data_IF_705076296678
#
_entry.id   IF_705076296678
#
_cell.length_a   1.000
_cell.length_b   1.000
_cell.length_c   1.000
_cell.angle_alpha   90.00
_cell.angle_beta   90.00
_cell.angle_gamma   90.00
#
_symmetry.space_group_name_H-M   'P 1'
#
loop_
_entity.id
_entity.type
_entity.pdbx_description
1 polymer ?
#
# COMPACT_ATOMS: atom_id res chain seq x y z
N UNK A 1 -27.24 -5.64 -11.84
CA UNK A 1 -26.68 -4.11 -11.43
C UNK A 1 -26.81 -4.20 -10.12
N UNK A 2 -25.82 -3.93 -9.51
CA UNK A 2 -25.32 -3.68 -7.72
C UNK A 2 -26.09 -2.35 -7.44
N UNK A 3 -26.85 -2.69 -6.55
CA UNK A 3 -27.76 -1.48 -5.59
C UNK A 3 -26.72 -0.70 -5.21
N UNK A 4 -27.19 0.66 -4.48
CA UNK A 4 -25.81 1.24 -3.93
C UNK A 4 -25.57 0.82 -2.61
N UNK A 5 -26.11 0.46 -1.95
CA UNK A 5 -25.93 -0.56 -0.74
C UNK A 5 -24.73 -1.45 -1.09
N UNK A 6 -25.12 -1.66 -2.10
CA UNK A 6 -23.77 -3.35 -2.34
C UNK A 6 -22.20 -2.30 -3.17
N UNK A 7 -22.77 -1.31 -3.43
CA UNK A 7 -21.35 -0.61 -4.05
C UNK A 7 -20.50 -0.11 -2.37
N UNK A 8 -21.44 0.42 -1.91
CA UNK A 8 -20.04 0.86 -0.30
C UNK A 8 -19.86 -0.80 0.48
N UNK A 9 -20.63 -1.74 0.28
CA UNK A 9 -20.15 -3.05 0.55
C UNK A 9 -18.71 -3.46 0.16
N UNK A 10 -18.93 -3.25 -1.43
CA UNK A 10 -17.62 -3.49 -1.66
C UNK A 10 -16.52 -2.82 -1.96
N UNK A 11 -16.63 -1.24 -1.47
CA UNK A 11 -15.65 -0.42 -1.07
C UNK A 11 -15.23 -0.70 0.24
N UNK A 12 -15.81 -1.49 1.15
CA UNK A 12 -15.70 -1.42 3.06
C UNK A 12 -14.60 -3.00 2.55
N UNK A 13 -15.10 -3.53 1.48
CA UNK A 13 -14.76 -5.07 1.42
C UNK A 13 -13.31 -4.75 0.78
N UNK A 14 -13.01 -4.01 -0.12
CA UNK A 14 -11.47 -3.39 -0.99
C UNK A 14 -10.80 -2.90 0.06
N UNK A 15 -11.13 -2.07 1.03
CA UNK A 15 -10.39 -1.36 1.61
C UNK A 15 -10.01 -2.32 2.95
N UNK A 16 -10.96 -3.33 3.47
CA UNK A 16 -10.15 -4.25 4.79
C UNK A 16 -9.61 -5.46 3.88
N UNK A 17 -9.26 -5.56 2.46
CA UNK A 17 -8.19 -6.43 1.89
C UNK A 17 -7.10 -5.51 1.81
N UNK A 18 -7.20 -4.24 1.28
CA UNK A 18 -6.04 -3.43 1.52
C UNK A 18 -5.21 -3.24 2.75
N UNK A 19 -6.15 -3.27 3.84
CA UNK A 19 -5.53 -3.27 5.24
C UNK A 19 -4.95 -4.65 5.75
N UNK A 20 -5.60 -5.75 5.38
CA UNK A 20 -4.62 -7.42 5.11
C UNK A 20 -3.72 -6.84 4.54
N UNK A 21 -3.42 -6.62 3.41
CA UNK A 21 -2.37 -6.70 2.70
C UNK A 21 -0.94 -5.85 3.52
N UNK A 22 -1.31 -4.47 3.75
CA UNK A 22 -0.58 -3.81 4.33
C UNK A 22 0.14 -4.24 5.62
N UNK A 23 -0.81 -4.73 6.29
CA UNK A 23 -0.83 -5.90 7.57
C UNK A 23 0.57 -6.90 7.66
N UNK A 24 0.66 -7.59 6.28
CA UNK A 24 1.43 -8.42 6.11
C UNK A 24 2.81 -8.15 5.13
N UNK A 25 2.43 -6.83 5.08
CA UNK A 25 3.43 -6.16 4.01
C UNK A 25 4.23 -6.77 2.72
N UNK A 26 2.91 -7.14 2.26
CA UNK A 26 2.29 -7.76 0.75
C UNK A 26 2.50 -6.52 -0.31
N UNK A 27 3.61 -6.27 -0.67
CA UNK A 27 3.83 -5.29 -1.46
C UNK A 27 2.69 -5.05 -2.82
N UNK A 28 3.00 -6.26 -3.38
CA UNK A 28 2.35 -6.97 -4.90
C UNK A 28 0.94 -7.02 -4.33
N UNK A 29 0.37 -7.22 -3.62
CA UNK A 29 -0.75 -7.08 -3.28
C UNK A 29 -1.72 -6.06 -3.06
N UNK A 30 -1.01 -4.94 -2.59
CA UNK A 30 -0.95 -3.52 -2.18
C UNK A 30 -1.54 -2.81 -3.86
N UNK A 31 -0.28 -3.46 -4.55
CA UNK A 31 -0.31 -3.18 -6.15
C UNK A 31 -1.48 -3.01 -6.92
N UNK A 32 -1.85 -4.60 -6.51
CA UNK A 32 -2.95 -4.90 -7.68
C UNK A 32 -4.17 -4.53 -6.99
N UNK A 33 -4.70 -4.51 -5.37
CA UNK A 33 -5.55 -3.86 -4.94
C UNK A 33 -5.86 -2.57 -5.68
N UNK A 34 -5.07 -1.78 -5.04
CA UNK A 34 -4.90 -0.68 -5.47
C UNK A 34 -5.02 0.15 -6.83
N UNK A 35 -5.18 -0.53 -8.03
CA UNK A 35 -5.69 -0.43 -8.84
C UNK A 35 -7.00 -0.84 -9.16
N UNK A 36 -7.82 -1.08 -8.22
CA UNK A 36 -9.05 -1.56 -8.01
C UNK A 36 -9.70 -0.62 -7.70
N UNK A 37 -9.31 0.52 -6.81
CA UNK A 37 -9.88 1.61 -6.18
C UNK A 37 -10.30 2.57 -7.27
N UNK A 38 -9.88 2.60 -8.39
CA UNK A 38 -10.96 3.50 -9.51
C UNK A 38 -12.27 3.16 -9.66
N UNK A 39 -12.24 1.46 -10.43
CA UNK A 39 -13.10 1.16 -10.80
C UNK A 39 -14.06 0.75 -9.31
N UNK A 40 -13.69 0.50 -8.50
CA UNK A 40 -14.61 0.52 -7.43
C UNK A 40 -15.50 1.63 -6.94
N UNK A 41 -15.13 2.93 -6.94
CA UNK A 41 -15.06 4.39 -6.68
C UNK A 41 -15.83 4.77 -8.00
N UNK A 42 -15.86 4.59 -9.16
CA UNK A 42 -16.76 5.17 -10.14
C UNK A 42 -18.13 4.77 -10.08
N UNK A 43 -18.45 3.76 -9.94
CA UNK A 43 -20.27 3.37 -9.71
C UNK A 43 -20.56 3.89 -8.96
N UNK A 44 -20.20 4.32 -7.30
CA UNK A 44 -20.43 4.72 -6.26
C UNK A 44 -20.50 6.58 -6.56
N UNK A 45 -20.15 7.16 -7.47
CA UNK A 45 -19.97 8.21 -7.58
C UNK A 45 -21.14 8.56 -8.62
N UNK A 46 -21.16 7.81 -9.48
CA UNK A 46 -22.15 7.43 -10.26
C UNK A 46 -23.54 7.75 -9.86
N UNK A 47 -23.71 6.71 -8.27
CA UNK A 47 -24.80 6.26 -7.42
C UNK A 47 -25.23 7.68 -6.80
N UNK A 48 -24.28 8.09 -6.39
CA UNK A 48 -24.41 10.05 -5.74
C UNK A 48 -24.70 10.81 -6.94
N UNK A 49 -24.29 11.09 -8.13
CA UNK A 49 -24.93 12.08 -8.66
C UNK A 49 -26.34 11.81 -9.02
N UNK A 50 -26.82 10.68 -8.92
CA UNK A 50 -28.23 9.75 -8.91
C UNK A 50 -29.40 10.01 -7.61
N UNK A 51 -28.45 10.35 -7.34
CA UNK A 51 -29.43 10.65 -5.33
C UNK A 51 -29.78 9.14 -5.00
N UNK A 52 -28.95 7.92 -5.07
CA UNK A 52 -29.20 6.79 -4.64
C UNK A 52 -28.39 6.83 -3.41
N UNK A 53 -27.51 7.68 -3.02
CA UNK A 53 -26.34 7.27 -1.60
C UNK A 53 -26.44 8.61 -0.66
N UNK A 54 -26.47 9.03 0.24
CA UNK A 54 -26.38 10.05 1.39
C UNK A 54 -24.75 10.69 1.07
N UNK A 55 -24.72 11.54 0.33
CA UNK A 55 -23.38 12.26 0.29
C UNK A 55 -22.43 12.22 1.34
N UNK A 56 -22.96 12.23 3.01
CA UNK A 56 -22.26 12.05 3.89
C UNK A 56 -21.59 10.79 4.59
N UNK A 57 -22.13 10.00 3.58
CA UNK A 57 -21.92 8.21 3.78
C UNK A 57 -20.75 8.22 2.96
N UNK A 58 -21.00 8.66 1.53
CA UNK A 58 -20.35 8.48 0.64
C UNK A 58 -18.45 9.41 1.14
N UNK A 59 -18.47 10.41 1.81
CA UNK A 59 -17.53 10.98 2.01
C UNK A 59 -16.88 10.31 3.06
N UNK A 60 -17.64 10.18 4.05
CA UNK A 60 -16.73 9.57 5.24
C UNK A 60 -16.16 8.25 4.55
N UNK A 61 -16.29 7.20 3.74
CA UNK A 61 -16.06 6.23 3.16
C UNK A 61 -14.57 6.31 2.52
N UNK A 62 -15.17 7.31 1.61
CA UNK A 62 -13.49 7.90 0.96
C UNK A 62 -12.49 8.79 1.39
N UNK A 63 -13.05 9.34 2.50
CA UNK A 63 -11.91 10.00 3.82
C UNK A 63 -11.69 8.54 4.06
N UNK A 64 -11.72 8.06 4.35
CA UNK A 64 -11.52 6.82 5.50
C UNK A 64 -10.26 6.16 4.13
N UNK A 65 -10.26 5.95 2.73
CA UNK A 65 -9.65 5.44 2.41
C UNK A 65 -8.29 5.46 1.98
N UNK A 66 -8.79 7.21 1.46
CA UNK A 66 -7.73 7.96 1.23
C UNK A 66 -6.68 8.19 2.69
N UNK A 67 -7.58 8.44 3.30
CA UNK A 67 -6.59 8.13 4.81
C UNK A 67 -5.29 7.23 4.76
N UNK A 68 -6.17 6.07 4.45
CA UNK A 68 -5.46 4.26 4.38
C UNK A 68 -4.72 4.23 3.38
N UNK A 69 -4.81 5.17 1.87
CA UNK A 69 -3.96 4.98 1.08
C UNK A 69 -2.50 5.89 1.28
N UNK A 70 -3.01 6.88 1.74
CA UNK A 70 -2.00 7.92 2.32
C UNK A 70 -0.62 7.05 3.43
N UNK A 71 -1.44 6.56 3.81
CA UNK A 71 -0.79 5.94 5.15
C UNK A 71 -0.15 4.66 4.77
N UNK A 72 -0.48 3.66 3.90
CA UNK A 72 0.23 2.47 2.94
C UNK A 72 1.38 3.35 2.32
N UNK A 73 1.13 4.50 1.96
CA UNK A 73 2.20 4.85 0.68
C UNK A 73 3.71 5.53 1.25
N UNK A 74 3.01 6.12 2.65
CA UNK A 74 4.16 6.06 3.48
C UNK A 74 4.58 5.25 3.97
N UNK A 75 4.19 3.78 4.17
CA UNK A 75 4.77 3.11 5.04
C UNK A 75 5.45 2.08 3.87
N UNK A 76 4.91 2.16 2.44
CA UNK A 76 5.60 1.89 1.35
C UNK A 76 6.74 2.46 0.99
N UNK A 77 7.07 3.83 1.03
CA UNK A 77 7.88 4.60 0.90
C UNK A 77 9.02 4.60 1.67
N UNK A 78 8.68 4.32 3.17
CA UNK A 78 9.41 3.67 4.28
C UNK A 78 10.17 2.19 4.13
N UNK A 79 9.75 1.32 3.72
CA UNK A 79 10.22 -0.14 3.75
C UNK A 79 10.53 0.11 2.55
N UNK A 80 10.64 0.85 1.30
CA UNK A 80 12.09 0.96 0.52
C UNK A 80 13.24 1.54 0.48
N UNK A 81 12.71 2.58 1.33
CA UNK A 81 13.88 3.31 1.52
C UNK A 81 14.93 2.78 2.86
N UNK A 82 14.77 2.10 3.87
CA UNK A 82 15.09 1.37 4.61
C UNK A 82 15.74 -0.52 3.64
N UNK A 83 14.93 -0.22 2.50
CA UNK A 83 15.45 -1.86 1.90
C UNK A 83 16.86 -1.51 1.22
N UNK A 84 16.67 -0.16 0.47
CA UNK A 84 17.94 0.35 0.47
C UNK A 84 18.82 1.23 0.75
N UNK A 85 18.88 1.40 1.87
CA UNK A 85 19.80 1.47 3.07
C UNK A 85 20.17 0.33 3.32
N UNK A 86 19.71 -0.93 3.43
CA UNK A 86 20.19 -2.35 3.93
C UNK A 86 21.07 -2.89 2.90
N UNK A 87 20.27 -2.60 1.98
CA UNK A 87 21.67 -3.05 0.32
C UNK A 87 22.78 -2.35 0.76
N UNK A 88 22.36 -0.91 0.79
CA UNK A 88 23.96 0.12 0.80
C UNK A 88 24.73 -0.34 1.71
N UNK A 89 24.04 -0.99 2.82
CA UNK A 89 25.00 -1.26 3.69
C UNK A 89 25.84 -2.35 3.88
N UNK A 90 24.78 -3.21 2.97
CA UNK A 90 25.43 -4.98 2.47
C UNK A 90 26.29 -4.37 1.92
N UNK A 91 26.59 -3.78 0.88
CA UNK A 91 27.21 -3.75 -0.51
C UNK A 91 28.76 -2.64 0.35
N UNK A 92 28.69 -2.06 1.63
CA UNK A 92 29.79 -1.38 2.42
C UNK A 92 30.37 -2.51 2.67
N UNK A 93 29.43 -2.94 3.82
CA UNK A 93 30.39 -4.09 4.22
C UNK A 93 31.02 -5.34 3.36
N UNK A 94 30.72 -5.41 2.47
CA UNK A 94 30.98 -6.61 1.33
C UNK A 94 32.06 -5.88 1.22
N UNK A 95 32.52 -4.24 0.61
CA UNK A 95 33.24 -3.67 0.45
C UNK A 95 34.81 -3.83 1.61
N UNK A 96 34.36 -3.70 2.53
CA UNK A 96 35.15 -3.28 3.75
C UNK A 96 35.78 -4.88 4.00
N UNK A 97 34.88 -5.76 3.89
CA UNK A 97 34.87 -7.18 3.98
C UNK A 97 35.94 -7.70 2.85
N UNK A 98 35.81 -7.13 2.15
CA UNK A 98 37.08 -7.62 0.77
C UNK A 98 38.34 -6.89 1.20
N UNK A 99 38.35 -5.71 1.47
CA UNK A 99 39.35 -5.39 2.18
C UNK A 99 40.29 -5.97 3.28
N UNK A 100 39.60 -6.24 4.35
CA UNK A 100 40.07 -6.88 5.25
C UNK A 100 40.33 -8.59 4.83
N UNK A 101 39.74 -9.28 3.86
CA UNK A 101 40.08 -10.42 3.63
C UNK A 101 41.48 -10.56 2.81
N UNK A 102 41.90 -9.33 1.80
CA UNK A 102 42.97 -8.93 1.49
C UNK A 102 43.86 -8.98 2.41
N UNK A 103 43.60 -8.46 3.51
CA UNK A 103 45.00 -8.74 4.63
C UNK A 103 44.45 -9.93 5.66
N UNK A 104 43.51 -10.09 6.04
CA UNK A 104 43.16 -10.51 7.20
C UNK A 104 42.03 -12.00 6.58
N UNK A 105 41.65 -11.89 5.88
CA UNK A 105 40.80 -13.22 5.39
C UNK A 105 39.21 -12.92 6.38
N UNK A 106 38.71 -12.09 6.43
CA UNK A 106 38.14 -11.92 7.05
C UNK A 106 36.60 -11.31 6.45
N UNK A 107 36.49 -11.35 6.78
CA UNK A 107 35.92 -10.62 5.96
C UNK A 107 35.12 -9.88 6.00
N UNK A 108 35.07 -9.87 6.85
CA UNK A 108 35.06 -9.15 6.64
C UNK A 108 34.39 -8.78 6.55
N UNK A 109 34.48 -9.01 7.28
CA UNK A 109 34.00 -8.52 7.35
C UNK A 109 33.09 -8.33 7.19
#
# INVERSE_FOLDING_TARGET
>A
MANPQELLEQLDALKARLEAALAEQDWDALVELNSKIKPTIEPLMQALENHELDPEVVRERLEGLNAFVQAADREATQAREEARASLKGMSQNRNAARAYQGVSSGRPK
#
